data_IF_421748335401
#
_entry.id   IF_421748335401
#
_cell.length_a   1.000
_cell.length_b   1.000
_cell.length_c   1.000
_cell.angle_alpha   90.00
_cell.angle_beta   90.00
_cell.angle_gamma   90.00
#
_symmetry.space_group_name_H-M   'P 1'
#
loop_
_entity.id
_entity.type
_entity.pdbx_description
1 polymer ?
#
# COMPACT_ATOMS: atom_id res chain seq x y z
N UNK A 1 14.58 17.55 24.60
CA UNK A 1 14.69 16.27 24.81
C UNK A 1 14.08 15.22 25.45
N UNK A 2 13.27 15.60 25.81
CA UNK A 2 11.96 14.80 26.83
C UNK A 2 11.54 13.64 25.73
N UNK A 3 10.95 13.46 24.48
CA UNK A 3 10.56 12.92 23.72
C UNK A 3 11.60 11.57 22.73
N UNK A 4 12.74 11.96 22.82
CA UNK A 4 13.94 11.44 22.51
C UNK A 4 13.91 10.06 23.80
N UNK A 5 13.95 10.96 24.97
CA UNK A 5 14.16 9.98 25.95
C UNK A 5 12.97 8.91 26.55
N UNK A 6 12.23 9.67 26.33
CA UNK A 6 10.73 8.62 26.25
C UNK A 6 11.07 7.85 25.03
N UNK A 7 11.02 8.15 23.74
CA UNK A 7 11.53 7.02 22.63
C UNK A 7 12.00 5.65 23.17
N UNK A 8 13.26 6.10 23.93
CA UNK A 8 14.14 4.92 24.21
C UNK A 8 13.85 4.04 25.77
N UNK A 9 12.64 4.50 26.34
CA UNK A 9 12.15 3.82 27.36
C UNK A 9 11.04 3.03 27.00
N UNK A 10 10.12 3.50 26.24
CA UNK A 10 8.74 3.61 26.39
C UNK A 10 8.84 2.15 24.50
N UNK A 11 9.27 2.63 23.35
CA UNK A 11 9.30 1.82 22.39
C UNK A 11 9.81 -0.18 22.60
N UNK A 12 10.67 -0.23 23.31
CA UNK A 12 11.08 -1.21 23.52
C UNK A 12 10.01 -2.29 24.35
N UNK A 13 9.32 -1.32 25.05
CA UNK A 13 8.23 -1.88 26.27
C UNK A 13 6.79 -2.32 25.16
N UNK A 14 6.47 -1.58 24.12
CA UNK A 14 5.45 -1.91 23.16
C UNK A 14 4.96 -3.41 22.39
N UNK A 15 4.22 -3.97 22.73
CA UNK A 15 3.81 -5.13 22.10
C UNK A 15 4.60 -5.32 20.60
N UNK A 16 5.21 -5.76 20.17
CA UNK A 16 5.75 -6.16 18.95
C UNK A 16 4.93 -6.73 18.32
N UNK A 17 3.92 -7.60 18.19
CA UNK A 17 2.91 -8.05 17.32
C UNK A 17 1.67 -7.33 17.38
N UNK A 18 1.43 -6.43 16.92
CA UNK A 18 0.45 -5.77 16.27
C UNK A 18 0.31 -5.64 14.47
N UNK A 19 -0.82 -6.27 14.26
CA UNK A 19 -1.10 -5.89 12.62
C UNK A 19 -0.62 -4.99 12.01
N UNK A 20 0.46 -5.05 11.26
CA UNK A 20 0.67 -3.98 10.22
C UNK A 20 -0.64 -4.00 9.33
N UNK A 21 -1.22 -2.77 9.48
CA UNK A 21 -2.59 -2.83 8.41
C UNK A 21 -1.77 -2.52 6.83
N UNK A 22 -1.89 -4.00 6.51
CA UNK A 22 -1.40 -3.77 4.90
C UNK A 22 -2.34 -3.59 3.86
N UNK A 23 -2.95 -2.26 3.88
CA UNK A 23 -3.98 -2.05 3.15
C UNK A 23 -2.96 -2.28 1.67
N UNK A 24 -3.84 -3.17 0.81
CA UNK A 24 -3.29 -2.89 -0.45
C UNK A 24 -3.51 -1.59 -1.41
N UNK A 25 -2.12 -1.37 -1.32
CA UNK A 25 -2.17 0.53 -1.94
C UNK A 25 -2.31 0.20 -3.32
N UNK A 26 -3.44 -0.53 -4.69
CA UNK A 26 -3.99 -0.51 -5.46
C UNK A 26 -5.39 -0.39 -5.64
N UNK A 27 -5.91 1.43 -5.46
CA UNK A 27 -6.94 2.08 -5.61
C UNK A 27 -6.99 2.31 -6.99
N UNK A 28 -7.29 1.28 -7.87
CA UNK A 28 -8.25 1.36 -8.98
C UNK A 28 -9.13 2.41 -9.37
N UNK A 29 -9.04 3.20 -8.77
CA UNK A 29 -10.18 4.32 -8.76
C UNK A 29 -10.02 5.56 -9.19
N UNK A 30 -10.31 6.36 -10.71
CA UNK A 30 -10.41 7.32 -10.58
C UNK A 30 -10.88 8.66 -9.67
N UNK A 31 -10.27 10.12 -10.14
CA UNK A 31 -10.45 10.98 -9.24
C UNK A 31 -11.81 11.25 -8.96
N UNK A 32 -12.54 11.18 -9.44
CA UNK A 32 -13.78 11.19 -9.10
C UNK A 32 -14.91 9.84 -8.41
N UNK A 33 -14.01 8.71 -8.12
CA UNK A 33 -14.32 7.60 -7.43
C UNK A 33 -15.28 6.65 -8.94
N UNK A 34 -15.07 6.99 -9.81
CA UNK A 34 -15.06 5.86 -10.84
C UNK A 34 -14.42 4.37 -10.72
N UNK A 35 -14.76 3.64 -10.90
CA UNK A 35 -13.76 2.39 -10.70
C UNK A 35 -13.11 2.42 -12.41
N UNK A 36 -11.66 2.17 -12.51
CA UNK A 36 -10.84 2.65 -13.81
C UNK A 36 -10.57 0.89 -13.82
N UNK A 37 -11.69 0.22 -15.18
CA UNK A 37 -11.28 -0.73 -15.33
C UNK A 37 -9.74 -0.76 -16.19
N UNK A 38 -9.37 -1.91 -16.02
CA UNK A 38 -8.09 -2.16 -16.93
C UNK A 38 -6.30 -2.04 -16.17
N UNK A 39 -6.39 -2.78 -15.14
CA UNK A 39 -5.20 -3.36 -14.37
C UNK A 39 -4.61 -4.19 -14.56
N UNK A 40 -4.74 -5.08 -15.55
CA UNK A 40 -4.65 -6.68 -16.00
C UNK A 40 -4.36 -5.84 -17.11
N UNK A 41 -2.54 -6.22 -17.56
CA UNK A 41 -1.65 -5.88 -18.82
C UNK A 41 -1.97 -7.13 -19.12
N UNK A 42 -2.13 -7.51 -20.75
CA UNK A 42 -2.27 -9.37 -21.10
C UNK A 42 -0.70 -9.37 -21.27
N UNK A 43 -0.62 -10.71 -20.59
CA UNK A 43 0.80 -11.59 -20.30
C UNK A 43 0.62 -11.49 -22.03
N UNK A 44 1.42 -11.22 -22.79
CA UNK A 44 2.04 -11.56 -24.37
C UNK A 44 0.92 -11.21 -25.50
N UNK A 45 1.96 -10.34 -26.29
CA UNK A 45 1.79 -9.36 -27.78
C UNK A 45 0.53 -10.50 -28.61
N UNK A 46 -0.50 -10.29 -29.06
CA UNK A 46 -0.54 -10.93 -30.54
C UNK A 46 -0.83 -9.92 -31.50
N UNK A 47 -0.17 -9.86 -32.17
CA UNK A 47 0.15 -8.83 -33.75
C UNK A 47 -1.61 -9.20 -34.30
N UNK A 48 -1.82 -7.96 -34.92
CA UNK A 48 -3.08 -7.61 -35.97
C UNK A 48 -2.86 -6.34 -36.53
N UNK A 49 -2.31 -6.29 -37.86
CA UNK A 49 -2.33 -6.22 -39.25
C UNK A 49 -3.44 -4.80 -39.17
N UNK A 50 -2.83 -3.89 -39.90
CA UNK A 50 -3.32 -3.55 -41.10
C UNK A 50 -2.33 -2.42 -41.55
#
# INVERSE_FOLDING_TARGET
EEAYRFGELVLPLLPLDHEISTRPTAVNMGPFGETVAGDHRPSALRASQS
#
